data_IF_085624458570
#
_entry.id   IF_085624458570
#
_cell.length_a   1.000
_cell.length_b   1.000
_cell.length_c   1.000
_cell.angle_alpha   90.00
_cell.angle_beta   90.00
_cell.angle_gamma   90.00
#
_symmetry.space_group_name_H-M   'P 1'
#
loop_
_entity.id
_entity.type
_entity.pdbx_description
1 polymer ?
#
# COMPACT_ATOMS: atom_id res chain seq x y z
N UNK A 1 20.03 9.32 -10.57
CA UNK A 1 18.83 9.50 -9.64
C UNK A 1 17.82 8.07 -10.54
N UNK A 2 17.36 7.59 -10.35
CA UNK A 2 16.00 7.42 -11.49
C UNK A 2 14.42 8.02 -11.15
N UNK A 3 14.08 7.88 -12.55
CA UNK A 3 12.63 8.99 -12.38
C UNK A 3 11.39 8.48 -11.37
N UNK A 4 11.23 9.72 -10.63
CA UNK A 4 10.25 9.17 -9.42
C UNK A 4 8.77 8.55 -10.52
N UNK A 5 8.43 7.93 -9.78
CA UNK A 5 7.27 7.13 -10.06
C UNK A 5 6.34 8.03 -9.52
N UNK A 6 5.02 8.30 -10.75
CA UNK A 6 3.86 8.87 -10.20
C UNK A 6 2.60 8.10 -10.06
N UNK A 7 1.52 8.33 -9.00
CA UNK A 7 0.66 7.87 -9.02
C UNK A 7 -0.81 8.94 -8.90
N UNK A 8 -1.57 8.92 -9.38
CA UNK A 8 -2.95 9.47 -9.09
C UNK A 8 -3.89 9.16 -8.31
N UNK A 9 -4.04 9.93 -7.30
CA UNK A 9 -5.33 9.55 -5.97
C UNK A 9 -6.78 10.17 -6.89
N UNK A 10 -7.59 9.47 -7.20
CA UNK A 10 -8.83 10.30 -8.16
C UNK A 10 -9.57 10.71 -6.34
N UNK A 11 -9.06 10.50 -5.34
CA UNK A 11 -9.93 10.79 -4.09
C UNK A 11 -9.73 12.55 -3.93
N UNK A 12 -8.53 12.83 -3.94
CA UNK A 12 -8.17 14.25 -3.97
C UNK A 12 -8.06 14.95 -5.05
N UNK A 13 -7.63 14.43 -6.26
CA UNK A 13 -7.98 14.91 -7.66
C UNK A 13 -6.22 15.31 -7.58
N UNK A 14 -5.30 14.50 -6.82
CA UNK A 14 -3.88 14.75 -6.36
C UNK A 14 -2.53 13.99 -7.47
N UNK A 15 -1.49 14.17 -7.84
CA UNK A 15 -0.59 13.29 -8.15
C UNK A 15 0.42 13.22 -7.37
N UNK A 16 0.85 12.21 -6.61
CA UNK A 16 2.01 11.83 -5.77
C UNK A 16 2.88 11.00 -6.08
N UNK A 17 4.53 11.68 -6.04
CA UNK A 17 5.96 11.38 -6.64
C UNK A 17 6.42 10.50 -5.85
N UNK A 18 7.04 9.67 -6.12
CA UNK A 18 7.78 8.69 -4.81
C UNK A 18 8.83 7.82 -5.58
N UNK A 19 9.71 7.65 -4.81
CA UNK A 19 11.26 6.94 -5.57
C UNK A 19 10.26 5.61 -5.73
N UNK A 20 11.29 5.00 -6.99
CA UNK A 20 11.02 3.42 -6.55
C UNK A 20 10.59 2.31 -6.28
N UNK A 21 11.23 2.37 -4.98
CA UNK A 21 11.24 1.69 -3.60
C UNK A 21 9.58 2.38 -3.10
N UNK A 22 9.61 3.10 -3.00
CA UNK A 22 8.47 4.07 -2.09
C UNK A 22 7.00 3.32 -2.96
N UNK A 23 7.18 3.68 -4.01
CA UNK A 23 5.74 2.84 -5.38
C UNK A 23 5.81 1.25 -5.12
N UNK A 24 7.10 0.57 -5.41
CA UNK A 24 6.79 -0.84 -4.67
C UNK A 24 6.15 -1.04 -3.50
N UNK A 25 6.42 -0.06 -2.28
CA UNK A 25 5.59 -0.21 -0.83
C UNK A 25 4.26 0.01 -1.31
N UNK A 26 4.10 0.64 -1.63
CA UNK A 26 2.45 2.01 -2.25
C UNK A 26 2.13 -0.04 -2.68
N UNK A 27 2.20 0.08 -4.29
CA UNK A 27 1.78 -1.10 -4.74
C UNK A 27 1.18 -2.38 -3.85
N UNK A 28 2.02 -3.17 -2.80
CA UNK A 28 2.01 -4.18 -1.88
C UNK A 28 1.34 -4.05 -1.15
N UNK A 29 1.34 -2.87 -0.44
CA UNK A 29 0.49 -2.24 0.49
C UNK A 29 -1.03 -2.59 0.00
N UNK A 30 -1.31 -1.71 -1.07
CA UNK A 30 -2.78 -1.94 -1.33
C UNK A 30 -2.87 -3.06 -2.28
N UNK A 31 -2.61 -4.04 -2.74
CA UNK A 31 -2.68 -5.22 -3.19
C UNK A 31 -2.80 -5.99 -2.21
N UNK A 32 -2.11 -6.20 -0.59
CA UNK A 32 -2.38 -7.51 0.13
C UNK A 32 -3.11 -6.58 0.69
N UNK A 33 -4.10 -5.79 1.24
CA UNK A 33 -5.40 -5.12 1.97
C UNK A 33 -6.35 -5.58 0.63
N UNK A 34 -6.26 -5.84 -0.61
CA UNK A 34 -7.34 -5.89 -1.82
C UNK A 34 -7.57 -7.73 -1.62
N UNK A 35 -6.35 -8.39 -1.36
CA UNK A 35 -6.65 -9.66 -1.53
C UNK A 35 -6.70 -10.31 -0.18
N UNK A 36 -6.69 -9.69 1.13
CA UNK A 36 -7.34 -9.73 2.40
C UNK A 36 -8.66 -9.97 2.28
N UNK A 37 -9.58 -8.55 1.69
CA UNK A 37 -10.73 -8.09 1.52
C UNK A 37 -11.60 -8.84 0.28
N UNK A 38 -11.10 -10.10 -0.58
CA UNK A 38 -11.32 -10.96 -1.87
C UNK A 38 -11.11 -12.18 -0.84
N UNK A 39 -10.43 -12.41 -0.08
CA UNK A 39 -10.27 -13.65 0.72
C UNK A 39 -11.27 -13.75 1.63
N UNK A 40 -11.50 -12.69 2.40
CA UNK A 40 -12.35 -12.70 3.78
C UNK A 40 -13.91 -12.72 2.70
N UNK A 41 -14.68 -11.79 1.66
CA UNK A 41 -15.77 -12.27 0.79
C UNK A 41 -15.63 -13.52 0.64
N UNK A 42 -14.42 -14.47 0.22
CA UNK A 42 -14.98 -16.01 -0.22
C UNK A 42 -14.65 -16.71 0.76
N UNK A 43 -15.01 -16.57 2.09
CA UNK A 43 -14.81 -17.17 3.46
C UNK A 43 -13.22 -17.90 3.37
N UNK A 44 -12.38 -17.39 2.44
CA UNK A 44 -10.80 -17.83 2.43
C UNK A 44 -10.37 -17.35 3.93
N UNK A 45 -10.47 -17.75 5.27
CA UNK A 45 -9.99 -17.38 6.78
C UNK A 45 -8.67 -17.19 6.43
N UNK A 46 -7.84 -18.58 6.35
CA UNK A 46 -6.58 -18.48 6.21
C UNK A 46 -5.34 -17.80 5.57
N UNK A 47 -6.15 -17.55 3.90
CA UNK A 47 -5.33 -16.52 3.14
C UNK A 47 -5.38 -14.82 3.80
N UNK A 48 -7.17 -14.74 3.88
CA UNK A 48 -7.49 -13.45 4.63
C UNK A 48 -6.37 -13.19 6.03
N UNK A 49 -5.83 -14.24 6.82
CA UNK A 49 -5.13 -14.00 7.70
C UNK A 49 -3.79 -13.73 7.15
N UNK A 50 -3.56 -14.50 6.40
CA UNK A 50 -1.53 -14.60 5.72
C UNK A 50 -1.66 -13.63 5.33
N UNK A 51 -2.45 -12.68 4.65
CA UNK A 51 -2.76 -11.49 3.97
C UNK A 51 -1.86 -10.06 4.83
N UNK A 52 -3.24 -10.17 5.59
CA UNK A 52 -3.38 -9.39 6.69
C UNK A 52 -2.18 -9.22 7.43
N UNK A 53 -1.38 -10.20 7.65
CA UNK A 53 -0.29 -10.56 8.55
C UNK A 53 1.22 -10.04 7.76
N UNK A 54 1.44 -10.33 6.40
CA UNK A 54 1.91 -9.46 5.49
C UNK A 54 1.64 -8.12 5.63
N UNK A 55 0.56 -7.57 5.26
CA UNK A 55 0.15 -6.20 5.16
C UNK A 55 0.92 -5.16 6.53
N UNK A 56 0.47 -6.33 7.65
CA UNK A 56 1.48 -5.83 8.74
C UNK A 56 2.85 -5.52 8.71
N UNK A 57 3.09 -6.42 8.85
CA UNK A 57 4.84 -6.49 8.26
C UNK A 57 5.13 -5.91 7.32
N UNK A 58 4.79 -5.22 6.28
CA UNK A 58 5.00 -4.33 4.81
C UNK A 58 4.72 -2.95 5.86
N UNK A 59 3.79 -2.65 6.38
CA UNK A 59 3.70 -1.53 6.88
C UNK A 59 4.43 -0.93 8.12
N UNK A 60 5.08 -2.19 8.99
CA UNK A 60 6.09 -2.11 10.23
C UNK A 60 7.45 -0.74 9.17
N UNK A 61 7.61 -2.31 8.02
CA UNK A 61 8.63 -1.68 7.40
C UNK A 61 8.92 -0.69 6.76
N UNK A 62 7.58 -0.11 5.79
CA UNK A 62 7.46 1.12 5.43
C UNK A 62 7.81 2.31 6.25
N UNK A 63 7.07 1.98 7.87
CA UNK A 63 7.41 3.08 8.70
C UNK A 63 8.62 4.25 9.15
N UNK A 64 9.88 3.23 8.83
CA UNK A 64 11.33 3.69 8.50
C UNK A 64 11.57 4.03 7.49
N UNK A 65 10.78 4.13 6.32
CA UNK A 65 11.23 4.81 5.32
C UNK A 65 10.81 5.96 5.47
N UNK A 66 12.02 6.92 4.59
CA UNK A 66 12.49 8.46 4.60
C UNK A 66 10.83 9.16 4.03
N UNK A 67 10.61 8.99 3.14
CA UNK A 67 8.83 8.79 2.57
C UNK A 67 8.03 8.50 3.02
N UNK A 68 7.58 8.03 4.46
CA UNK A 68 7.02 7.32 5.12
C UNK A 68 5.28 8.15 5.25
N UNK A 69 5.66 9.72 5.28
CA UNK A 69 4.35 10.31 5.82
C UNK A 69 3.84 10.63 4.32
N UNK A 70 4.09 10.53 3.06
CA UNK A 70 3.57 10.63 1.69
C UNK A 70 3.31 8.92 1.43
N UNK A 71 3.63 7.80 1.55
CA UNK A 71 3.15 6.88 1.63
C UNK A 71 2.17 6.56 2.54
N UNK A 72 1.78 7.05 3.58
CA UNK A 72 1.11 6.54 4.89
C UNK A 72 -0.34 7.33 4.77
N UNK A 73 -0.06 8.84 3.95
CA UNK A 73 -1.21 9.64 3.39
C UNK A 73 -1.95 9.19 2.09
N UNK A 74 -1.36 8.08 1.36
CA UNK A 74 -2.31 7.73 0.06
C UNK A 74 -2.75 6.43 0.48
N UNK A 75 -2.12 5.32 1.37
CA UNK A 75 -2.73 4.25 1.48
C UNK A 75 -3.94 4.61 2.42
N UNK A 76 -4.04 5.69 2.99
CA UNK A 76 -5.38 6.12 3.65
C UNK A 76 -6.17 6.80 2.99
N UNK A 77 -5.74 7.34 1.70
CA UNK A 77 -6.54 7.94 0.61
C UNK A 77 -7.59 6.95 -0.12
N UNK A 78 -6.69 6.30 -0.52
CA UNK A 78 -7.78 5.06 -1.50
C UNK A 78 -8.07 4.02 -0.16
N UNK A 79 -9.50 4.67 -0.68
CA UNK A 79 -10.73 3.48 -0.01
C UNK A 79 -11.19 2.85 -1.39
#
# INVERSE_FOLDING_TARGET
MEAPVTFYDPNHDTWHAFSQEAAGICIWLVTLRTCATVALERDHFVEMDNFSHYHSRLMEYANEHVEWDSIAHFITSIH
#
